data_IF_277041161269
#
_entry.id   IF_277041161269
#
_cell.length_a   1.000
_cell.length_b   1.000
_cell.length_c   1.000
_cell.angle_alpha   90.00
_cell.angle_beta   90.00
_cell.angle_gamma   90.00
#
_symmetry.space_group_name_H-M   'P 1'
#
loop_
_entity.id
_entity.type
_entity.pdbx_description
1 polymer ?
#
# COMPACT_ATOMS: atom_id res chain seq x y z
N UNK A 1 -18.81 1.18 29.68
CA UNK A 1 -17.06 1.50 30.12
C UNK A 1 -16.58 1.29 28.70
N UNK A 2 -16.07 2.58 27.82
CA UNK A 2 -15.75 3.06 26.27
C UNK A 2 -14.18 2.64 26.38
N UNK A 3 -13.57 1.31 25.46
CA UNK A 3 -12.36 1.72 25.68
C UNK A 3 -11.74 2.35 24.10
N UNK A 4 -12.14 3.84 25.17
CA UNK A 4 -10.70 4.85 24.19
C UNK A 4 -9.39 4.34 23.76
N UNK A 5 -9.19 3.66 22.84
CA UNK A 5 -8.24 3.36 22.05
C UNK A 5 -7.06 4.87 21.91
N UNK A 6 -6.26 4.97 22.91
CA UNK A 6 -5.28 5.62 23.37
C UNK A 6 -4.93 5.77 21.48
N UNK A 7 -4.86 7.32 20.91
CA UNK A 7 -4.12 8.16 19.49
C UNK A 7 -2.67 7.87 19.53
N UNK A 8 -2.22 7.21 19.02
CA UNK A 8 -0.67 6.52 18.93
C UNK A 8 -0.05 8.32 18.59
N UNK A 9 1.04 8.51 19.33
CA UNK A 9 1.35 10.15 19.28
C UNK A 9 2.73 10.10 18.95
N UNK A 10 3.57 8.74 18.93
CA UNK A 10 5.30 9.06 18.87
C UNK A 10 5.36 7.83 18.25
N UNK A 11 5.91 7.86 17.29
CA UNK A 11 6.70 6.40 16.29
C UNK A 11 8.22 6.63 16.27
N UNK A 12 8.83 5.47 16.97
CA UNK A 12 9.84 5.40 17.23
C UNK A 12 10.39 4.01 15.60
N UNK A 13 11.46 4.92 14.88
CA UNK A 13 12.34 4.20 13.86
C UNK A 13 13.64 3.99 14.25
N UNK A 14 13.52 2.49 14.63
CA UNK A 14 15.31 1.96 14.86
C UNK A 14 15.80 2.10 13.66
N UNK A 15 15.76 1.40 12.57
CA UNK A 15 16.42 1.05 11.30
C UNK A 15 15.34 1.59 10.41
N UNK A 16 15.65 2.79 9.80
CA UNK A 16 15.10 3.39 8.35
C UNK A 16 16.39 4.43 7.94
N UNK A 17 15.90 5.49 6.92
CA UNK A 17 16.49 6.74 6.41
C UNK A 17 17.49 7.34 7.76
N UNK A 18 16.30 8.00 8.74
CA UNK A 18 16.84 8.46 9.76
C UNK A 18 16.27 7.73 11.13
N UNK A 19 16.97 7.30 11.76
CA UNK A 19 16.49 6.73 13.19
C UNK A 19 16.10 7.58 14.09
N UNK A 20 14.96 7.73 14.71
CA UNK A 20 14.51 8.13 15.54
C UNK A 20 13.25 8.59 16.50
N UNK A 21 12.97 9.29 16.40
CA UNK A 21 11.35 9.55 17.31
C UNK A 21 10.73 10.60 16.64
N UNK A 22 9.49 10.52 16.00
CA UNK A 22 8.72 11.47 15.29
C UNK A 22 7.44 11.44 15.93
N UNK A 23 6.75 12.60 16.10
CA UNK A 23 5.66 13.04 16.59
C UNK A 23 4.58 12.92 15.04
N UNK A 24 5.02 12.76 13.87
CA UNK A 24 4.12 12.45 12.62
C UNK A 24 4.03 11.29 12.13
N UNK A 25 3.22 10.12 11.68
CA UNK A 25 3.25 9.47 11.00
C UNK A 25 3.46 9.59 9.39
N UNK A 26 2.98 10.89 8.79
CA UNK A 26 3.00 11.51 7.69
C UNK A 26 3.52 12.59 7.50
N UNK A 27 4.17 13.22 6.28
CA UNK A 27 4.71 14.28 5.90
C UNK A 27 6.16 13.69 5.57
N UNK A 28 6.85 15.14 5.29
CA UNK A 28 8.25 15.09 4.63
C UNK A 28 9.40 14.71 5.88
N UNK A 29 8.84 15.08 6.94
CA UNK A 29 9.47 14.33 8.38
C UNK A 29 9.11 13.63 8.93
N UNK A 30 7.54 12.93 8.74
CA UNK A 30 7.14 12.05 9.19
C UNK A 30 7.87 10.62 9.81
N UNK A 31 7.71 9.89 10.20
CA UNK A 31 8.24 8.51 9.99
C UNK A 31 8.11 7.57 9.31
N UNK A 32 6.97 7.55 8.63
CA UNK A 32 6.63 6.99 7.39
C UNK A 32 7.62 6.91 6.24
N UNK A 33 8.16 8.62 6.04
CA UNK A 33 9.00 8.94 5.25
C UNK A 33 10.20 7.99 5.22
N UNK A 34 10.44 7.62 6.76
CA UNK A 34 12.13 7.37 7.11
C UNK A 34 11.86 5.58 7.13
N UNK A 35 10.44 5.35 7.00
CA UNK A 35 10.43 3.71 6.40
C UNK A 35 9.50 3.22 5.47
N UNK A 36 9.31 3.64 4.53
CA UNK A 36 8.59 3.38 3.73
C UNK A 36 9.68 2.57 2.45
N UNK A 37 9.63 1.78 1.71
CA UNK A 37 10.93 1.48 1.26
C UNK A 37 11.84 1.20 1.39
N UNK A 38 11.90 1.00 2.65
CA UNK A 38 13.31 1.30 3.50
C UNK A 38 13.81 -0.22 4.18
N UNK A 39 14.75 -1.01 3.16
CA UNK A 39 14.97 -2.45 3.25
C UNK A 39 15.03 -2.76 5.30
N UNK A 40 14.53 -3.45 5.70
CA UNK A 40 15.02 -4.15 6.91
C UNK A 40 14.16 -2.94 7.74
N UNK A 41 13.29 -2.11 7.92
CA UNK A 41 13.02 -1.01 8.44
C UNK A 41 12.65 -1.51 9.76
N UNK A 42 12.97 -1.14 11.22
CA UNK A 42 12.35 -1.54 11.88
C UNK A 42 11.61 -0.35 12.80
N UNK A 43 10.23 0.09 13.31
CA UNK A 43 9.58 0.68 13.50
C UNK A 43 8.42 0.21 14.55
N UNK A 44 8.03 1.47 15.40
CA UNK A 44 6.65 0.98 16.25
C UNK A 44 6.01 2.71 16.45
N UNK A 45 4.53 2.18 17.23
CA UNK A 45 3.79 3.69 17.06
C UNK A 45 3.67 3.82 18.93
N UNK A 46 3.70 4.57 19.20
CA UNK A 46 3.50 4.53 20.81
C UNK A 46 2.65 5.75 21.45
N UNK A 47 2.06 5.68 22.10
CA UNK A 47 0.90 6.66 23.43
C UNK A 47 2.16 7.51 23.68
N UNK A 48 3.08 7.24 24.13
CA UNK A 48 4.04 8.80 24.77
C UNK A 48 5.46 8.10 24.76
N UNK A 49 6.04 9.72 24.64
CA UNK A 49 7.84 9.44 24.29
C UNK A 49 8.49 8.43 24.84
N UNK A 50 7.90 8.47 26.21
CA UNK A 50 8.96 7.63 26.89
C UNK A 50 8.71 6.16 26.99
N UNK A 51 7.34 5.39 25.95
CA UNK A 51 7.67 4.07 25.23
C UNK A 51 8.40 3.91 24.09
N UNK A 52 8.30 5.20 23.55
CA UNK A 52 8.89 5.26 22.43
C UNK A 52 10.36 5.44 22.27
N UNK A 53 10.94 5.74 23.53
CA UNK A 53 12.30 5.23 23.69
C UNK A 53 12.68 4.42 24.39
N UNK A 54 11.41 4.09 25.37
CA UNK A 54 12.45 2.19 25.74
C UNK A 54 12.61 1.18 24.53
N UNK A 55 11.68 1.26 23.83
CA UNK A 55 11.83 0.76 22.60
C UNK A 55 13.19 0.43 21.84
N UNK A 56 13.34 1.96 21.73
CA UNK A 56 14.85 2.36 20.87
C UNK A 56 15.74 1.51 21.61
N UNK A 57 15.94 1.98 23.14
CA UNK A 57 16.82 1.39 24.32
C UNK A 57 17.10 -0.19 24.12
N UNK A 58 15.67 -0.57 23.85
CA UNK A 58 15.77 -2.50 24.08
C UNK A 58 16.51 -3.05 22.55
N UNK A 59 16.15 -2.04 21.76
CA UNK A 59 16.65 -2.49 20.16
C UNK A 59 18.16 -2.37 20.34
N UNK A 60 18.57 -1.16 20.86
CA UNK A 60 19.97 -1.03 20.72
C UNK A 60 20.56 -2.05 21.77
N UNK A 61 20.17 -2.72 22.85
CA UNK A 61 20.60 -3.50 23.75
C UNK A 61 20.74 -5.37 23.43
N UNK A 62 20.26 -5.39 22.31
CA UNK A 62 20.61 -6.67 21.71
C UNK A 62 19.65 -7.87 22.68
N UNK A 63 18.80 -7.56 23.23
CA UNK A 63 17.97 -8.68 23.98
C UNK A 63 17.16 -9.06 23.11
N UNK A 64 17.39 -10.26 22.53
CA UNK A 64 16.34 -11.60 22.57
C UNK A 64 15.50 -12.04 23.38
N UNK A 65 15.02 -11.89 24.03
CA UNK A 65 13.48 -12.01 24.99
C UNK A 65 12.83 -12.20 24.80
N UNK A 66 12.16 -13.37 24.75
CA UNK A 66 10.90 -13.84 24.70
C UNK A 66 9.55 -13.04 24.89
N UNK A 67 8.53 -12.63 24.84
CA UNK A 67 7.90 -12.05 24.78
C UNK A 67 6.65 -13.44 25.14
N UNK A 68 5.72 -13.35 26.66
CA UNK A 68 5.04 -14.26 26.78
C UNK A 68 3.51 -14.42 25.66
N UNK A 69 3.34 -15.50 25.79
CA UNK A 69 1.75 -15.64 24.69
C UNK A 69 0.97 -15.31 25.58
N UNK A 70 -0.08 -14.37 24.75
CA UNK A 70 -1.02 -14.25 25.73
C UNK A 70 -2.31 -14.73 24.41
N UNK A 71 -3.03 -15.68 24.98
CA UNK A 71 -4.11 -16.44 24.27
C UNK A 71 -5.16 -15.83 23.60
N UNK A 72 -5.84 -15.83 22.20
CA UNK A 72 -6.87 -16.25 22.05
C UNK A 72 -7.70 -14.80 21.31
N UNK A 73 -7.30 -14.81 19.89
CA UNK A 73 -8.44 -14.92 18.58
C UNK A 73 -7.87 -15.43 17.69
N UNK A 74 -8.36 -16.25 16.56
CA UNK A 74 -7.72 -16.69 15.44
C UNK A 74 -7.82 -15.38 14.61
N UNK A 75 -6.53 -15.02 14.58
CA UNK A 75 -5.80 -14.55 13.35
C UNK A 75 -6.12 -15.19 12.45
N UNK A 76 -6.73 -15.32 11.18
CA UNK A 76 -6.85 -15.92 9.99
C UNK A 76 -4.90 -15.70 9.64
N UNK A 77 -4.09 -17.01 9.72
CA UNK A 77 -3.08 -16.94 8.80
C UNK A 77 -3.28 -17.13 7.53
N UNK A 78 -3.45 -16.13 6.51
CA UNK A 78 -3.30 -16.34 5.02
C UNK A 78 -1.75 -16.59 5.35
N UNK A 79 -1.52 -18.33 5.07
CA UNK A 79 -0.59 -19.08 4.57
C UNK A 79 0.19 -18.08 3.25
N UNK A 80 1.81 -18.09 3.73
CA UNK A 80 2.23 -17.58 2.47
C UNK A 80 2.88 -18.75 1.26
N UNK A 81 1.70 -19.80 1.03
CA UNK A 81 1.45 -21.13 0.22
C UNK A 81 1.25 -19.91 -1.10
N UNK A 82 2.11 -20.82 -2.29
CA UNK A 82 1.82 -19.54 -3.52
C UNK A 82 0.07 -19.68 -3.78
N UNK A 83 -0.89 -19.15 -3.91
CA UNK A 83 -1.99 -19.53 -4.45
C UNK A 83 -2.12 -19.31 -5.93
N UNK A 84 -2.15 -21.05 -6.08
CA UNK A 84 -2.00 -20.95 -7.98
C UNK A 84 -3.28 -21.13 -8.26
N UNK A 85 -3.18 -20.46 -9.74
CA UNK A 85 -4.87 -20.19 -10.60
C UNK A 85 -5.33 -21.43 -10.44
N UNK A 86 -6.35 -21.55 -10.73
CA UNK A 86 -7.46 -22.53 -10.90
C UNK A 86 -8.69 -22.74 -11.00
N UNK A 87 -9.53 -23.31 -11.71
CA UNK A 87 -10.67 -23.31 -12.02
C UNK A 87 -11.38 -22.24 -12.43
N UNK A 88 -10.22 -21.43 -13.39
CA UNK A 88 -11.00 -20.43 -13.58
C UNK A 88 -11.18 -18.60 -13.04
N UNK A 89 -10.20 -19.24 -12.00
CA UNK A 89 -9.64 -17.88 -11.23
C UNK A 89 -8.58 -17.17 -11.39
N UNK A 90 -8.22 -16.04 -12.12
CA UNK A 90 -7.22 -15.42 -12.03
C UNK A 90 -6.51 -14.82 -10.61
N UNK A 91 -4.93 -15.37 -11.09
CA UNK A 91 -4.58 -14.31 -9.78
C UNK A 91 -3.89 -13.00 -10.31
N UNK A 92 -3.82 -12.26 -9.51
CA UNK A 92 -2.93 -10.93 -9.75
C UNK A 92 -2.28 -10.13 -8.23
N UNK A 93 -0.95 -9.88 -8.85
CA UNK A 93 -0.07 -9.10 -7.83
C UNK A 93 0.44 -7.83 -8.32
N UNK A 94 -0.27 -6.93 -7.58
CA UNK A 94 0.26 -5.62 -7.50
C UNK A 94 1.46 -4.88 -6.77
N UNK A 95 2.17 -3.72 -7.26
CA UNK A 95 2.62 -2.71 -6.69
C UNK A 95 2.86 -1.58 -7.32
N UNK A 96 3.07 -0.72 -6.34
CA UNK A 96 3.60 1.01 -6.87
C UNK A 96 4.11 1.76 -6.20
N UNK A 97 4.86 2.62 -6.17
CA UNK A 97 5.72 3.54 -6.19
C UNK A 97 6.00 4.96 -6.88
N UNK A 98 6.33 5.44 -5.70
CA UNK A 98 7.40 6.77 -6.18
C UNK A 98 8.42 7.57 -5.79
N UNK A 99 9.28 7.79 -6.36
CA UNK A 99 10.68 8.37 -5.85
C UNK A 99 10.25 9.75 -5.37
N UNK A 100 10.75 9.39 -4.11
CA UNK A 100 10.64 11.50 -3.64
C UNK A 100 9.35 11.60 -3.13
N UNK A 101 8.21 10.74 -3.23
CA UNK A 101 7.04 11.09 -3.01
C UNK A 101 5.95 11.94 -2.58
N UNK A 102 6.07 13.19 -3.48
CA UNK A 102 5.63 12.72 -4.68
C UNK A 102 7.09 13.11 -5.83
N UNK A 103 6.98 12.15 -6.93
CA UNK A 103 7.98 12.27 -7.61
C UNK A 103 7.88 11.13 -8.91
N UNK A 104 8.91 10.86 -9.51
CA UNK A 104 8.56 9.93 -10.66
C UNK A 104 8.12 8.78 -9.93
N UNK A 105 7.03 8.06 -10.75
CA UNK A 105 6.81 7.28 -10.08
C UNK A 105 6.43 6.17 -11.04
N UNK A 106 6.57 4.36 -10.49
CA UNK A 106 6.22 3.18 -11.24
C UNK A 106 4.68 2.04 -10.95
N UNK A 107 4.13 1.41 -11.45
CA UNK A 107 3.47 0.61 -11.07
C UNK A 107 3.95 -0.51 -12.07
N UNK A 108 3.67 -1.81 -10.92
CA UNK A 108 3.85 -3.37 -12.11
C UNK A 108 2.82 -4.22 -10.89
N UNK A 109 2.51 -5.38 -12.54
CA UNK A 109 1.57 -6.07 -11.77
C UNK A 109 1.90 -7.73 -12.92
N UNK A 110 1.47 -8.59 -11.78
CA UNK A 110 1.98 -10.09 -12.65
C UNK A 110 1.01 -10.70 -12.34
N UNK A 111 0.21 -11.05 -13.66
CA UNK A 111 -1.46 -11.82 -13.50
C UNK A 111 -0.97 -13.49 -14.30
N UNK A 112 -1.57 -14.04 -13.42
CA UNK A 112 -1.28 -15.18 -14.21
C UNK A 112 -3.28 -15.42 -14.42
N UNK A 113 -3.34 -16.30 -15.11
CA UNK A 113 -5.09 -17.21 -15.44
C UNK A 113 -5.01 -19.09 -15.15
N UNK A 114 -3.79 -19.17 -14.72
CA UNK A 114 -3.65 -20.54 -14.72
C UNK A 114 -3.26 -21.28 -16.50
N UNK A 115 -3.19 -20.20 -17.48
CA UNK A 115 -2.74 -21.00 -18.72
C UNK A 115 -1.57 -20.20 -19.18
N UNK A 116 -1.31 -18.77 -18.75
CA UNK A 116 -0.65 -17.79 -19.37
C UNK A 116 -0.21 -16.70 -18.27
N UNK A 117 1.22 -16.35 -17.75
CA UNK A 117 1.38 -15.53 -16.90
C UNK A 117 1.94 -14.40 -17.74
N UNK A 118 1.03 -13.56 -17.55
CA UNK A 118 1.54 -11.59 -17.79
C UNK A 118 2.11 -10.54 -16.99
N UNK A 119 3.03 -9.75 -17.53
CA UNK A 119 3.66 -8.65 -16.68
C UNK A 119 2.95 -7.51 -17.58
N UNK A 120 2.87 -6.47 -16.67
CA UNK A 120 2.50 -5.16 -16.54
C UNK A 120 3.24 -4.13 -16.19
N UNK A 121 3.55 -3.24 -16.83
CA UNK A 121 4.29 -1.78 -16.08
C UNK A 121 4.24 -0.93 -16.66
N UNK A 122 4.94 -0.18 -15.98
CA UNK A 122 4.52 1.70 -16.66
C UNK A 122 4.21 2.63 -15.49
N UNK A 123 4.57 3.90 -15.92
CA UNK A 123 5.06 4.79 -14.63
C UNK A 123 4.39 6.41 -15.21
N UNK A 124 4.63 7.31 -14.11
CA UNK A 124 4.44 8.80 -14.69
C UNK A 124 5.67 10.13 -14.18
N UNK A 125 5.95 11.19 -15.02
CA UNK A 125 7.03 12.03 -13.94
C UNK A 125 6.75 12.33 -12.62
N UNK A 126 5.27 12.98 -12.59
CA UNK A 126 5.18 13.16 -11.09
C UNK A 126 3.98 12.45 -10.36
N UNK A 127 3.81 11.60 -9.62
CA UNK A 127 2.67 11.03 -8.67
C UNK A 127 3.38 11.12 -7.43
N UNK A 128 2.29 10.04 -7.08
CA UNK A 128 2.60 9.68 -5.12
C UNK A 128 2.41 8.21 -5.28
N UNK A 129 3.05 7.73 -4.06
CA UNK A 129 3.04 6.01 -3.35
C UNK A 129 1.75 5.61 -4.04
N UNK A 130 0.89 5.87 -3.06
CA UNK A 130 -0.83 5.93 -3.73
C UNK A 130 -1.35 5.66 -4.63
N UNK A 131 -1.17 6.68 -5.83
CA UNK A 131 -1.66 6.96 -6.94
C UNK A 131 -0.97 5.82 -7.63
N UNK A 132 0.02 5.46 -7.48
CA UNK A 132 0.83 3.99 -8.42
C UNK A 132 0.34 2.63 -7.73
N UNK A 133 0.19 2.78 -6.28
CA UNK A 133 -0.80 1.03 -5.93
C UNK A 133 -1.58 1.18 -6.62
N UNK A 134 -3.12 2.18 -6.11
CA UNK A 134 -4.27 2.06 -6.97
C UNK A 134 -3.79 2.16 -8.77
N UNK A 135 -3.25 2.91 -9.16
CA UNK A 135 -3.08 2.59 -10.66
C UNK A 135 -2.26 1.27 -11.21
N UNK A 136 -1.91 0.93 -10.38
CA UNK A 136 -1.66 -1.30 -10.73
C UNK A 136 -2.35 -1.91 -10.44
N UNK A 137 -3.50 -1.56 -9.46
CA UNK A 137 -4.72 -2.73 -9.48
C UNK A 137 -5.73 -2.45 -10.44
N UNK A 138 -5.65 -0.98 -10.96
CA UNK A 138 -6.61 -0.86 -12.16
C UNK A 138 -6.33 -1.29 -13.41
N UNK A 139 -4.91 -1.35 -13.92
CA UNK A 139 -4.39 -1.24 -15.06
C UNK A 139 -3.99 -3.01 -15.24
N UNK A 140 -4.26 -3.69 -14.05
CA UNK A 140 -4.16 -5.18 -14.13
C UNK A 140 -5.37 -5.60 -14.22
N UNK A 141 -6.79 -4.74 -13.80
CA UNK A 141 -8.01 -5.52 -13.92
C UNK A 141 -8.74 -4.99 -15.10
N UNK A 142 -7.90 -4.05 -15.96
CA UNK A 142 -7.99 -3.64 -17.08
C UNK A 142 -7.98 -4.39 -18.17
N UNK A 143 -6.76 -5.00 -18.00
CA UNK A 143 -6.21 -6.36 -19.19
C UNK A 143 -7.39 -7.73 -19.01
N UNK A 144 -8.62 -7.54 -18.04
CA UNK A 144 -9.39 -8.68 -18.21
C UNK A 144 -10.66 -8.31 -18.64
N UNK A 145 -10.84 -8.56 -19.84
CA UNK A 145 -11.96 -8.63 -20.46
C UNK A 145 -13.13 -9.27 -20.31
N UNK A 146 -13.02 -9.84 -19.61
CA UNK A 146 -14.61 -10.34 -19.24
C UNK A 146 -14.44 -10.86 -17.84
N UNK A 147 -16.25 -10.54 -17.39
CA UNK A 147 -16.49 -11.19 -15.78
C UNK A 147 -16.13 -12.13 -15.52
N UNK A 148 -14.64 -11.85 -14.93
CA UNK A 148 -14.06 -13.16 -13.85
C UNK A 148 -14.04 -12.61 -12.21
N UNK A 149 -13.36 -14.23 -11.61
CA UNK A 149 -13.37 -14.07 -10.34
C UNK A 149 -12.01 -14.50 -10.55
N UNK A 150 -11.29 -13.12 -9.58
CA UNK A 150 -9.69 -12.55 -9.28
C UNK A 150 -9.44 -12.64 -7.91
N UNK A 151 -8.57 -13.19 -7.45
CA UNK A 151 -7.79 -12.98 -6.35
C UNK A 151 -6.68 -12.03 -6.57
N UNK A 152 -6.67 -10.60 -6.10
CA UNK A 152 -5.82 -9.74 -6.21
C UNK A 152 -5.11 -9.28 -4.68
N UNK A 153 -3.32 -9.66 -4.75
CA UNK A 153 -2.48 -9.23 -4.04
C UNK A 153 -2.06 -8.12 -4.04
N UNK A 154 -2.11 -7.39 -3.07
CA UNK A 154 -0.88 -6.21 -2.70
C UNK A 154 -0.54 -5.92 -1.64
N UNK A 155 0.59 -5.05 -0.94
CA UNK A 155 1.27 -4.85 -0.06
C UNK A 155 0.56 -3.31 0.46
N UNK A 156 -0.45 -2.88 -0.06
CA UNK A 156 -0.40 -1.70 0.12
C UNK A 156 -2.02 -1.80 1.23
N UNK A 157 -1.85 -1.40 2.28
CA UNK A 157 -2.69 -1.19 2.87
C UNK A 157 -3.30 -0.18 2.64
N UNK A 158 -3.22 0.68 2.54
CA UNK A 158 -3.82 1.82 2.08
C UNK A 158 -5.17 0.91 0.79
N UNK A 159 -4.97 0.86 -0.06
CA UNK A 159 -5.95 -0.07 -1.11
C UNK A 159 -6.63 -1.25 -0.19
N UNK A 160 -5.89 -2.14 0.08
CA UNK A 160 -7.08 -3.40 0.91
C UNK A 160 -7.80 -3.33 1.54
N UNK A 161 -6.92 -2.17 2.79
CA UNK A 161 -8.20 -1.77 3.98
C UNK A 161 -9.21 -0.91 3.22
N UNK A 162 -9.30 -0.02 2.49
CA UNK A 162 -10.19 0.73 1.63
C UNK A 162 -11.05 0.21 1.11
N UNK A 163 -10.96 -1.06 0.13
CA UNK A 163 -11.78 -1.95 -0.20
C UNK A 163 -12.69 -3.22 0.79
N UNK A 164 -11.67 -3.81 1.26
CA UNK A 164 -12.19 -4.83 1.87
C UNK A 164 -12.78 -4.43 3.24
N UNK A 165 -12.59 -3.16 3.84
CA UNK A 165 -13.53 -2.51 4.88
C UNK A 165 -14.53 -1.73 4.34
N UNK A 166 -14.95 -1.72 2.97
CA UNK A 166 -16.19 -0.74 2.55
C UNK A 166 -15.76 0.59 2.60
N UNK A 167 -15.04 1.40 2.81
CA UNK A 167 -14.47 2.49 2.47
C UNK A 167 -14.20 3.18 1.60
N UNK A 168 -13.92 2.47 0.43
CA UNK A 168 -13.63 3.24 -0.90
C UNK A 168 -15.49 3.59 -1.24
N UNK A 169 -16.31 2.67 -0.95
CA UNK A 169 -17.46 2.62 -1.70
C UNK A 169 -18.28 3.71 -0.80
N UNK A 170 -18.34 3.69 0.61
CA UNK A 170 -18.76 4.87 1.49
C UNK A 170 -17.90 6.03 0.96
N UNK A 171 -16.83 6.19 0.69
CA UNK A 171 -16.54 7.40 0.35
C UNK A 171 -17.21 8.16 -0.87
N UNK A 172 -17.15 6.85 -2.55
CA UNK A 172 -18.16 6.95 -3.34
C UNK A 172 -19.62 7.83 -3.24
N UNK A 173 -20.28 6.76 -2.66
CA UNK A 173 -21.94 7.05 -2.05
C UNK A 173 -22.06 8.50 -1.11
N UNK A 174 -20.90 9.01 -0.25
CA UNK A 174 -20.60 10.45 0.53
C UNK A 174 -19.99 11.43 -0.12
N UNK A 175 -19.85 11.18 -2.28
CA UNK A 175 -20.08 12.25 -2.61
C UNK A 175 -17.99 12.36 -2.80
N UNK A 176 -17.01 11.91 -2.51
CA UNK A 176 -15.98 11.37 -1.96
C UNK A 176 -15.73 12.32 -0.84
N UNK A 177 -16.77 12.04 0.53
CA UNK A 177 -16.27 12.78 1.13
C UNK A 177 -15.92 11.72 2.52
N UNK A 178 -14.61 11.74 3.03
CA UNK A 178 -14.25 10.64 3.85
C UNK A 178 -14.77 11.21 5.34
N UNK A 179 -15.34 12.25 5.82
CA UNK A 179 -16.06 12.83 6.86
C UNK A 179 -16.50 14.43 6.70
N UNK A 180 -17.53 14.91 7.31
CA UNK A 180 -17.74 16.06 7.22
C UNK A 180 -17.12 17.22 6.72
N UNK A 181 -15.53 16.66 6.80
CA UNK A 181 -14.44 17.63 6.30
C UNK A 181 -13.28 17.81 5.76
N UNK A 182 -13.25 16.28 5.30
CA UNK A 182 -12.17 16.08 4.62
C UNK A 182 -12.24 15.09 3.39
N UNK A 183 -12.18 15.20 2.05
CA UNK A 183 -12.30 14.80 1.46
C UNK A 183 -11.40 13.61 1.16
N UNK A 184 -12.15 11.84 0.27
CA UNK A 184 -11.10 11.37 -0.09
C UNK A 184 -9.81 11.48 -0.88
N UNK A 185 -8.56 11.40 -0.71
CA UNK A 185 -7.44 11.70 -1.75
C UNK A 185 -7.63 10.59 -2.71
N UNK A 186 -7.35 11.07 -4.15
CA UNK A 186 -7.57 10.27 -5.62
C UNK A 186 -9.03 10.07 -6.12
N UNK A 187 -9.45 10.73 -5.64
CA UNK A 187 -11.11 10.32 -6.41
C UNK A 187 -11.12 9.59 -7.20
N UNK A 188 -10.50 10.12 -8.65
CA UNK A 188 -10.06 9.61 -9.88
C UNK A 188 -9.68 8.18 -9.75
N UNK A 189 -9.15 7.72 -9.16
CA UNK A 189 -8.61 6.58 -9.46
C UNK A 189 -9.28 5.61 -8.56
N UNK A 190 -9.99 5.90 -7.60
CA UNK A 190 -11.00 5.32 -6.63
C UNK A 190 -12.22 4.90 -7.27
N UNK A 191 -12.89 6.29 -8.09
CA UNK A 191 -14.20 5.69 -8.85
C UNK A 191 -13.68 4.53 -9.79
N UNK A 192 -12.43 4.80 -11.17
CA UNK A 192 -12.13 3.81 -11.98
C UNK A 192 -11.66 2.58 -11.22
N UNK A 193 -11.25 2.10 -10.07
CA UNK A 193 -11.04 0.67 -9.48
C UNK A 193 -12.71 0.34 -8.97
N UNK A 194 -13.67 1.44 -8.46
CA UNK A 194 -15.06 0.64 -7.65
C UNK A 194 -15.75 0.25 -9.34
N UNK A 195 -15.26 0.99 -10.46
CA UNK A 195 -16.24 0.40 -11.63
C UNK A 195 -15.77 -1.05 -12.07
N UNK A 196 -14.28 -1.01 -12.26
CA UNK A 196 -14.12 -2.61 -12.14
C UNK A 196 -14.01 -3.34 -11.39
N UNK A 197 -14.35 -3.32 -10.07
CA UNK A 197 -14.76 -4.29 -8.87
C UNK A 197 -16.64 -4.71 -9.15
N UNK A 198 -17.06 -3.81 -9.72
CA UNK A 198 -18.62 -3.96 -9.82
C UNK A 198 -18.99 -4.99 -11.17
N UNK A 199 -17.73 -4.95 -11.96
CA UNK A 199 -17.69 -6.16 -13.33
C UNK A 199 -17.02 -7.03 -12.74
N UNK A 200 -15.80 -7.58 -12.11
CA UNK A 200 -15.23 -8.78 -11.22
C UNK A 200 -15.51 -8.98 -10.05
N UNK A 201 -15.26 -10.21 -9.73
CA UNK A 201 -15.51 -10.76 -8.66
C UNK A 201 -14.20 -10.72 -7.93
N UNK A 202 -13.42 -9.89 -7.29
CA UNK A 202 -12.30 -9.46 -6.66
C UNK A 202 -12.50 -9.99 -5.39
N UNK A 203 -12.17 -10.18 -4.99
CA UNK A 203 -11.09 -10.99 -3.04
C UNK A 203 -9.41 -10.32 -3.49
N UNK A 204 -9.71 -9.21 -2.83
CA UNK A 204 -8.24 -8.63 -2.28
C UNK A 204 -7.31 -9.84 -0.79
N UNK A 205 -6.71 -9.68 -1.24
CA UNK A 205 -5.69 -9.90 -0.21
C UNK A 205 -4.28 -9.72 0.45
N UNK A 206 -3.94 -8.70 1.56
CA UNK A 206 -2.91 -8.30 1.76
C UNK A 206 -1.86 -9.23 1.68
N UNK A 207 -0.58 -8.78 1.53
CA UNK A 207 0.55 -9.63 1.71
C UNK A 207 1.45 -8.19 2.11
N UNK A 208 2.61 -9.04 3.06
CA UNK A 208 3.78 -8.05 3.65
C UNK A 208 4.40 -8.28 2.52
N UNK A 209 5.31 -7.11 2.06
CA UNK A 209 6.21 -6.08 1.43
C UNK A 209 7.05 -7.09 1.74
N UNK A 210 8.38 -7.50 0.69
CA UNK A 210 9.80 -7.81 1.14
C UNK A 210 9.79 -8.77 2.26
N UNK A 211 8.95 -9.83 1.65
CA UNK A 211 8.77 -11.22 2.46
C UNK A 211 8.96 -12.37 2.25
N UNK A 212 10.07 -12.44 1.08
CA UNK A 212 10.32 -13.65 0.41
C UNK A 212 8.83 -14.20 -0.67
N UNK A 213 7.40 -13.46 -1.21
CA UNK A 213 6.93 -13.60 -1.93
C UNK A 213 7.51 -13.24 -3.65
N UNK A 214 7.80 -14.02 -4.34
CA UNK A 214 8.24 -14.35 -5.69
C UNK A 214 7.45 -12.78 -6.63
N UNK A 215 6.06 -12.84 -6.73
CA UNK A 215 5.44 -12.37 -7.50
C UNK A 215 5.47 -11.07 -6.85
N UNK A 216 5.54 -10.41 -5.65
CA UNK A 216 5.21 -9.41 -4.92
C UNK A 216 6.55 -8.59 -5.21
N UNK A 217 7.86 -9.15 -5.33
CA UNK A 217 9.26 -8.84 -5.42
C UNK A 217 8.95 -8.68 -6.99
N UNK A 218 8.58 -9.39 -7.68
CA UNK A 218 8.75 -9.02 -9.29
C UNK A 218 7.93 -7.61 -9.53
N UNK A 219 6.82 -7.58 -8.88
CA UNK A 219 6.31 -6.15 -9.31
C UNK A 219 7.09 -5.23 -8.75
N UNK A 220 7.66 -5.00 -7.74
CA UNK A 220 8.47 -4.15 -7.24
C UNK A 220 9.85 -3.74 -7.89
N UNK A 221 10.47 -4.87 -8.67
CA UNK A 221 11.20 -4.98 -9.64
C UNK A 221 11.20 -3.81 -10.80
N UNK A 222 9.87 -4.10 -11.12
CA UNK A 222 8.97 -3.54 -12.83
C UNK A 222 8.63 -1.99 -11.97
N UNK A 223 7.99 -1.59 -10.73
CA UNK A 223 8.34 -0.36 -10.24
C UNK A 223 9.40 0.09 -10.08
N UNK A 224 10.28 -0.02 -9.69
CA UNK A 224 11.94 0.19 -9.48
C UNK A 224 12.21 0.87 -11.29
N UNK A 225 11.64 -0.47 -12.71
CA UNK A 225 12.25 -0.57 -13.37
C UNK A 225 11.64 1.30 -14.15
N UNK A 226 10.28 1.47 -13.89
CA UNK A 226 9.57 1.56 -14.78
C UNK A 226 9.82 3.51 -13.70
N UNK A 227 9.87 3.87 -13.00
CA UNK A 227 9.85 4.60 -11.89
C UNK A 227 11.44 5.48 -12.19
N UNK A 228 12.14 4.66 -12.37
CA UNK A 228 13.88 5.41 -13.21
C UNK A 228 14.60 5.96 -14.29
N UNK A 229 13.08 5.59 -15.20
CA UNK A 229 13.01 6.11 -16.82
C UNK A 229 12.44 7.82 -16.63
N UNK A 230 13.67 8.12 -17.94
CA UNK A 230 13.48 9.36 -18.05
C UNK A 230 12.06 9.51 -18.88
N UNK A 231 12.00 10.30 -19.56
CA UNK A 231 10.33 10.81 -20.75
C UNK A 231 9.24 10.16 -20.19
N UNK A 232 8.98 10.14 -19.33
CA UNK A 232 7.73 9.50 -18.02
C UNK A 232 6.88 10.41 -18.66
N UNK A 233 5.62 10.28 -19.21
CA UNK A 233 4.10 10.74 -19.25
C UNK A 233 3.26 11.30 -17.86
N UNK A 234 3.01 12.30 -17.75
CA UNK A 234 2.36 13.18 -16.78
C UNK A 234 1.25 12.30 -16.33
N UNK A 235 1.41 12.32 -14.75
CA UNK A 235 0.09 11.72 -14.03
C UNK A 235 -0.92 12.69 -14.30
N UNK A 236 -1.91 13.05 -15.05
CA UNK A 236 -2.38 14.30 -15.85
C UNK A 236 -3.91 14.90 -14.72
N UNK A 237 -4.32 14.26 -13.54
CA UNK A 237 -5.01 14.30 -13.14
C UNK A 237 -4.50 14.92 -11.61
N UNK A 238 -3.30 14.05 -11.31
CA UNK A 238 -2.58 14.47 -10.32
C UNK A 238 -1.69 15.95 -10.18
N UNK A 239 -1.45 16.03 -11.50
CA UNK A 239 -0.67 17.03 -12.28
C UNK A 239 -1.71 18.65 -12.55
N UNK A 240 -2.62 18.69 -12.57
CA UNK A 240 -3.54 19.20 -13.02
C UNK A 240 -3.77 20.13 -11.32
N UNK A 241 -4.29 19.09 -10.37
CA UNK A 241 -4.53 19.47 -9.20
C UNK A 241 -3.88 20.01 -8.69
N UNK A 242 -2.41 19.63 -8.72
CA UNK A 242 -1.64 20.21 -7.90
C UNK A 242 -0.51 21.37 -8.28
N UNK A 243 -0.50 21.53 -10.19
CA UNK A 243 -0.07 22.76 -10.46
C UNK A 243 -0.70 23.92 -10.42
N UNK A 244 -1.97 23.89 -10.00
CA UNK A 244 -2.62 25.16 -9.60
C UNK A 244 -2.23 25.80 -8.49
N UNK A 245 -1.56 25.34 -7.63
CA UNK A 245 -1.31 25.92 -5.99
C UNK A 245 0.45 26.41 -6.22
N UNK A 246 1.04 26.54 -7.44
CA UNK A 246 2.78 26.88 -7.47
C UNK A 246 2.64 28.20 -8.67
N UNK A 247 1.24 29.17 -8.34
CA UNK A 247 1.37 30.19 -9.68
C UNK A 247 0.85 31.57 -8.56
#
# INVERSE_FOLDING_TARGET
MEKTGSKKKYYAVYRGRRPGIYTSWFGEDGAHAQVHHFPGAVYKGFATKQEALDFLDQKSRGNVSSLPSRTGKKAVETGNAPVRPGNGTIVIHTDGGALNNPGPGGYGAVIDDGTARKEISGGYRRTTNNRMELTACIKALETIEKPSKIILFSDSKYVVDAVTKGWAEKWRRNNWMRNNKDEALNPDLWERLLDLLDRHRVEFRWVRGHSGNAENERCDQLVRVESAKSGLPPDEAYEKNNGAQAG
#
